data_IF_193647931481
#
_entry.id   IF_193647931481
#
_cell.length_a   1.000
_cell.length_b   1.000
_cell.length_c   1.000
_cell.angle_alpha   90.00
_cell.angle_beta   90.00
_cell.angle_gamma   90.00
#
_symmetry.space_group_name_H-M   'P 1'
#
loop_
_entity.id
_entity.type
_entity.pdbx_description
1 polymer ?
#
# COMPACT_ATOMS: atom_id res chain seq x y z
N UNK A 1 7.85 0.31 -1.85
CA UNK A 1 7.48 -0.42 -2.60
C UNK A 1 5.94 -0.89 -2.20
N UNK A 2 4.79 -0.97 -3.54
CA UNK A 2 3.66 -1.19 -3.33
C UNK A 2 3.06 -1.91 -4.10
N UNK A 3 1.74 -2.49 -3.91
CA UNK A 3 0.88 -3.25 -4.90
C UNK A 3 -1.13 -2.01 -4.84
N UNK A 4 -0.56 -1.98 -6.21
CA UNK A 4 -1.87 -0.98 -6.75
C UNK A 4 -2.91 -1.62 -6.51
N UNK A 5 -4.20 -0.66 -5.87
CA UNK A 5 -5.51 -1.23 -5.69
C UNK A 5 -6.13 -1.02 -6.92
N UNK A 6 -6.21 -1.47 -8.21
CA UNK A 6 -7.16 -1.75 -9.33
C UNK A 6 -8.83 -2.09 -9.23
N UNK A 7 -9.41 -2.24 -10.50
CA UNK A 7 -10.26 -2.83 -10.65
C UNK A 7 -11.60 -1.95 -10.21
N UNK A 8 -12.74 -2.85 -9.56
CA UNK A 8 -14.11 -2.02 -8.72
C UNK A 8 -13.41 -1.83 -7.40
N UNK A 9 -12.30 -1.86 -6.23
CA UNK A 9 -12.14 -1.70 -5.15
C UNK A 9 -11.34 -0.68 -5.40
N UNK A 10 -10.41 -0.34 -6.19
CA UNK A 10 -9.62 0.56 -6.58
C UNK A 10 -10.95 1.89 -7.40
N UNK A 11 -11.99 1.63 -7.98
CA UNK A 11 -12.65 2.44 -8.08
C UNK A 11 -13.60 3.16 -6.98
N UNK A 12 -14.01 2.06 -6.24
CA UNK A 12 -14.33 2.39 -5.07
C UNK A 12 -13.54 3.28 -3.84
N UNK A 13 -12.38 3.11 -3.87
CA UNK A 13 -11.52 3.77 -2.98
C UNK A 13 -11.27 5.01 -3.71
N UNK A 14 -11.07 5.45 -4.87
CA UNK A 14 -10.91 6.66 -5.49
C UNK A 14 -12.40 7.80 -5.22
N UNK A 15 -13.52 7.02 -5.45
CA UNK A 15 -14.88 7.78 -5.11
C UNK A 15 -14.44 8.16 -3.98
N UNK A 16 -14.07 7.27 -2.65
CA UNK A 16 -14.31 7.94 -1.10
C UNK A 16 -13.43 8.87 -0.98
N UNK A 17 -11.98 8.36 -1.46
CA UNK A 17 -10.97 9.63 -1.70
C UNK A 17 -11.00 10.98 -1.98
N UNK A 18 -12.06 10.93 -3.48
CA UNK A 18 -12.43 12.16 -4.10
C UNK A 18 -13.05 13.12 -3.22
N UNK A 19 -14.26 12.18 -2.47
CA UNK A 19 -15.25 12.89 -1.69
C UNK A 19 -14.50 13.36 -0.35
N UNK A 20 -13.62 12.55 0.38
CA UNK A 20 -13.27 12.77 1.63
C UNK A 20 -11.72 13.49 1.84
N UNK A 21 -10.83 13.06 0.95
CA UNK A 21 -9.70 13.75 0.96
C UNK A 21 -8.80 13.65 -0.61
N UNK A 22 -9.65 15.39 -1.45
CA UNK A 22 -9.32 15.18 -2.40
C UNK A 22 -8.15 15.48 -3.11
N UNK A 23 -7.29 16.56 -1.86
CA UNK A 23 -5.64 15.81 -2.35
C UNK A 23 -5.29 14.58 -2.29
N UNK A 24 -4.99 13.73 -1.18
CA UNK A 24 -4.83 12.29 -1.69
C UNK A 24 -5.51 12.00 -3.02
N UNK A 25 -6.56 12.20 -3.27
CA UNK A 25 -7.14 11.06 -4.21
C UNK A 25 -6.40 12.38 -5.62
N UNK A 26 -5.64 13.25 -5.85
CA UNK A 26 -4.92 13.94 -6.73
C UNK A 26 -3.32 13.62 -6.96
N UNK A 27 -2.82 13.03 -5.50
CA UNK A 27 -1.52 13.05 -5.28
C UNK A 27 -1.21 11.38 -5.32
N UNK A 28 -1.69 10.83 -5.09
CA UNK A 28 -2.01 9.32 -4.97
C UNK A 28 -2.73 8.43 -5.17
N UNK A 29 -2.59 6.98 -6.38
CA UNK A 29 -3.24 6.47 -6.87
C UNK A 29 -3.70 5.24 -5.53
N UNK A 30 -4.97 4.41 -5.57
CA UNK A 30 -4.70 4.11 -4.40
C UNK A 30 -4.21 2.84 -4.31
N UNK A 31 -3.31 2.15 -3.40
CA UNK A 31 -2.35 1.30 -3.05
C UNK A 31 -1.95 0.61 -1.80
N UNK A 32 -1.35 -0.49 -1.65
CA UNK A 32 -1.12 -1.08 -0.26
C UNK A 32 0.26 -0.96 -0.32
N UNK A 33 1.02 0.21 0.74
CA UNK A 33 2.39 -0.36 1.41
C UNK A 33 3.04 -1.94 1.54
N UNK A 34 3.78 -2.31 1.01
CA UNK A 34 3.94 -3.45 1.18
C UNK A 34 5.91 -3.24 2.17
N UNK A 35 6.25 -2.03 1.67
CA UNK A 35 7.52 -1.61 1.86
C UNK A 35 7.79 -0.53 1.85
N UNK A 36 8.42 0.27 3.05
CA UNK A 36 8.46 2.13 2.72
C UNK A 36 8.37 2.73 3.98
N UNK A 37 7.21 2.50 4.99
CA UNK A 37 6.21 2.93 5.96
C UNK A 37 6.09 2.06 7.12
N UNK A 38 6.20 0.40 6.80
CA UNK A 38 6.30 -0.24 8.10
C UNK A 38 6.29 -1.93 7.81
N UNK A 39 6.88 -2.03 8.90
CA UNK A 39 7.41 -3.92 8.75
C UNK A 39 9.14 -3.72 8.33
N UNK A 40 9.55 -3.16 7.46
CA UNK A 40 10.57 -2.93 6.36
C UNK A 40 10.74 -1.41 5.95
N UNK A 41 11.83 -0.43 5.77
CA UNK A 41 12.53 0.76 5.23
C UNK A 41 12.15 0.67 4.05
N UNK A 42 12.19 1.84 3.52
CA UNK A 42 12.93 2.31 2.36
C UNK A 42 13.79 1.36 2.21
N UNK A 43 13.58 0.63 0.61
CA UNK A 43 15.30 -0.09 0.00
C UNK A 43 16.09 0.77 -0.03
N UNK A 44 17.36 0.87 0.41
CA UNK A 44 18.83 1.60 0.38
C UNK A 44 18.47 2.08 -1.53
N UNK A 45 19.15 3.52 -1.46
CA UNK A 45 19.07 4.04 -2.67
C UNK A 45 20.04 3.87 -3.45
N UNK A 46 20.99 3.34 -3.08
CA UNK A 46 22.05 2.35 -3.76
C UNK A 46 22.04 1.54 -4.50
N UNK A 47 20.99 1.15 -4.32
CA UNK A 47 20.60 -0.63 -4.67
C UNK A 47 20.22 -0.69 -6.36
N UNK A 48 21.57 -1.54 -7.36
CA UNK A 48 21.76 -1.35 -8.20
C UNK A 48 20.08 -2.33 -9.24
N UNK A 49 20.05 -1.37 -10.16
CA UNK A 49 18.25 -1.74 -10.69
C UNK A 49 18.52 -3.23 -11.24
N UNK A 50 19.48 -3.77 -12.03
CA UNK A 50 19.54 -5.13 -11.84
C UNK A 50 19.22 -5.77 -11.05
N UNK A 51 20.12 -5.85 -9.70
CA UNK A 51 19.62 -6.63 -8.18
C UNK A 51 17.59 -6.08 -8.54
N UNK A 52 17.27 -5.32 -8.02
CA UNK A 52 16.18 -4.93 -8.00
C UNK A 52 15.20 -5.72 -8.85
N UNK A 53 15.40 -5.80 -10.24
CA UNK A 53 14.61 -6.63 -11.33
C UNK A 53 14.59 -8.12 -11.20
N UNK A 54 16.04 -8.73 -11.15
CA UNK A 54 15.60 -9.74 -10.27
C UNK A 54 15.04 -10.57 -9.10
N UNK A 55 15.55 -9.53 -8.43
CA UNK A 55 14.69 -9.97 -6.91
C UNK A 55 13.03 -9.88 -7.25
N UNK A 56 12.19 -8.82 -7.38
CA UNK A 56 11.30 -8.53 -7.99
C UNK A 56 10.63 -9.93 -8.92
N UNK A 57 11.99 -9.83 -9.98
CA UNK A 57 11.19 -10.82 -11.10
C UNK A 57 10.61 -12.47 -10.48
N UNK A 58 12.03 -13.24 -9.79
CA UNK A 58 12.00 -13.72 -9.09
C UNK A 58 10.76 -14.30 -7.88
N UNK A 59 10.52 -13.19 -7.29
CA UNK A 59 9.07 -12.81 -6.24
C UNK A 59 7.80 -13.31 -6.95
N UNK A 60 8.04 -12.40 -7.74
CA UNK A 60 6.98 -12.18 -8.63
C UNK A 60 6.11 -13.33 -9.71
N UNK A 61 7.56 -14.03 -10.16
CA UNK A 61 7.05 -15.32 -11.40
C UNK A 61 6.56 -16.47 -9.93
N UNK A 62 6.68 -16.44 -8.80
CA UNK A 62 6.42 -17.72 -7.76
C UNK A 62 5.27 -17.30 -7.14
N UNK A 63 4.63 -15.80 -6.97
CA UNK A 63 3.87 -15.69 -6.51
C UNK A 63 2.28 -15.26 -7.44
N UNK A 64 1.71 -16.59 -6.56
CA UNK A 64 -0.32 -16.51 -7.68
C UNK A 64 -0.71 -15.10 -7.34
N UNK A 65 -1.65 -14.49 -8.05
CA UNK A 65 -2.08 -13.30 -8.15
C UNK A 65 -3.23 -13.93 -6.81
N UNK A 66 -3.58 -12.34 -6.04
CA UNK A 66 -4.41 -13.42 -4.79
C UNK A 66 -5.46 -11.98 -4.47
N UNK A 67 -6.96 -12.45 -3.60
CA UNK A 67 -7.56 -11.58 -2.98
C UNK A 67 -7.26 -10.83 -1.41
N UNK A 68 -7.65 -10.25 -0.93
CA UNK A 68 -8.18 -9.60 0.48
C UNK A 68 -9.12 -8.92 0.34
N UNK A 69 -9.66 -9.08 1.29
CA UNK A 69 -10.94 -8.09 1.90
C UNK A 69 -10.99 -7.35 3.00
N UNK A 70 -10.87 -6.12 2.91
CA UNK A 70 -10.63 -4.74 3.93
C UNK A 70 -11.54 -4.91 5.13
N UNK A 71 -11.04 -4.32 5.90
CA UNK A 71 -11.81 -4.43 7.49
C UNK A 71 -11.93 -3.29 7.17
N UNK A 72 -12.92 -2.85 8.70
CA UNK A 72 -13.82 -1.88 8.80
C UNK A 72 -12.32 -0.62 9.09
N UNK A 73 -12.84 0.65 8.66
CA UNK A 73 -12.15 1.49 9.11
C UNK A 73 -12.01 2.29 9.99
N UNK A 74 -9.79 2.20 10.48
CA UNK A 74 -9.38 2.75 12.04
C UNK A 74 -8.60 3.88 11.30
N UNK A 75 -9.00 4.24 12.55
CA UNK A 75 -7.60 6.04 12.78
C UNK A 75 -6.79 5.09 13.48
N UNK A 76 -5.16 5.63 12.54
CA UNK A 76 -4.29 5.31 13.10
C UNK A 76 -3.67 6.20 14.40
N UNK A 77 -3.38 5.82 15.90
CA UNK A 77 -2.73 6.32 16.84
C UNK A 77 -2.05 7.69 16.75
N UNK A 78 -2.33 8.55 17.25
CA UNK A 78 -1.58 10.07 17.26
C UNK A 78 -1.53 10.41 15.84
N UNK A 79 -2.40 10.03 15.01
CA UNK A 79 -2.25 10.70 13.52
C UNK A 79 -3.87 11.05 13.24
N UNK A 80 -4.01 11.85 12.39
CA UNK A 80 -5.07 12.03 11.61
C UNK A 80 -4.95 10.95 10.45
N UNK A 81 -4.21 9.99 10.26
CA UNK A 81 -4.56 8.70 9.16
C UNK A 81 -5.68 8.15 9.08
N UNK A 82 -6.71 7.49 8.15
CA UNK A 82 -7.95 6.88 8.40
C UNK A 82 -7.49 6.04 7.00
N UNK A 83 -7.72 4.81 7.29
CA UNK A 83 -7.62 4.11 6.60
C UNK A 83 -8.07 2.51 6.70
N UNK A 84 -8.47 1.54 5.74
CA UNK A 84 -9.24 0.17 5.88
C UNK A 84 -7.95 -0.71 5.78
N UNK A 85 -7.66 -0.82 7.38
CA UNK A 85 -6.73 -2.83 7.50
C UNK A 85 -7.19 -3.38 6.30
N UNK A 86 -6.11 -4.19 5.98
CA UNK A 86 -5.71 -5.56 5.48
C UNK A 86 -5.21 -6.67 6.51
N UNK A 87 -5.81 -8.35 6.47
CA UNK A 87 -5.53 -8.72 7.26
C UNK A 87 -3.94 -9.20 7.18
N UNK A 88 -3.39 -8.81 8.75
CA UNK A 88 -2.32 -8.58 8.97
C UNK A 88 -1.54 -10.32 9.01
N UNK A 89 -2.22 -11.25 8.68
CA UNK A 89 -1.54 -12.26 8.36
C UNK A 89 -2.20 -12.88 6.99
N UNK A 90 -1.35 -13.82 6.49
CA UNK A 90 -1.84 -14.66 4.78
C UNK A 90 -0.85 -13.68 4.47
N UNK A 91 -1.58 -14.14 2.99
CA UNK A 91 -0.47 -13.37 1.38
C UNK A 91 0.10 -12.64 1.49
N UNK A 92 -0.53 -11.29 2.21
CA UNK A 92 0.30 -10.22 2.25
C UNK A 92 1.51 -9.77 3.05
N UNK A 93 1.51 -10.67 4.38
CA UNK A 93 2.62 -10.62 4.94
C UNK A 93 3.70 -11.71 4.87
N UNK A 94 3.13 -12.64 3.47
CA UNK A 94 3.96 -13.58 3.10
C UNK A 94 4.43 -13.38 1.81
N UNK A 95 4.02 -12.20 1.13
CA UNK A 95 4.96 -11.34 0.10
C UNK A 95 5.42 -10.22 0.82
N UNK A 96 5.39 -9.82 1.78
CA UNK A 96 6.06 -8.92 2.45
C UNK A 96 7.28 -9.40 3.48
N UNK A 97 6.99 -10.29 3.75
CA UNK A 97 8.55 -11.56 4.26
C UNK A 97 9.26 -11.62 3.75
N UNK A 98 8.85 -12.41 2.09
CA UNK A 98 9.64 -12.86 1.22
C UNK A 98 10.85 -11.58 0.32
N UNK A 99 9.71 -10.36 0.38
CA UNK A 99 10.91 -8.91 0.20
C UNK A 99 11.90 -9.00 1.13
N UNK A 100 10.93 -8.78 2.48
CA UNK A 100 12.54 -8.70 3.87
C UNK A 100 13.46 -9.54 3.04
N UNK A 101 13.58 -11.14 3.29
CA UNK A 101 14.28 -11.83 3.60
C UNK A 101 15.11 -12.48 2.17
N UNK A 102 14.73 -11.28 1.11
CA UNK A 102 15.44 -11.43 0.10
C UNK A 102 16.27 -11.18 -0.50
N UNK A 103 17.29 -10.42 0.95
CA UNK A 103 18.91 -9.57 0.61
C UNK A 103 19.11 -8.56 0.20
N UNK A 104 17.81 -7.75 -0.10
CA UNK A 104 18.02 -6.25 -0.09
C UNK A 104 17.86 -5.75 0.85
N UNK A 105 18.71 -4.73 0.51
CA UNK A 105 18.81 -3.56 2.16
C UNK A 105 17.90 -2.77 2.60
N UNK A 106 17.56 -2.39 3.20
CA UNK A 106 16.45 -1.87 3.86
C UNK A 106 16.77 -0.46 4.77
N UNK A 107 16.21 0.17 4.61
CA UNK A 107 16.23 1.47 5.84
C UNK A 107 15.73 1.59 6.97
N UNK A 108 16.15 1.64 8.56
CA UNK A 108 15.15 1.49 9.62
C UNK A 108 13.90 2.20 9.22
N UNK A 109 12.68 1.52 10.10
CA UNK A 109 11.04 1.76 10.03
C UNK A 109 11.22 1.91 11.75
N UNK A 110 9.66 2.76 11.78
CA UNK A 110 9.49 2.44 13.31
C UNK A 110 8.62 1.80 14.09
N UNK A 111 7.67 1.60 12.80
CA UNK A 111 6.39 0.53 12.98
C UNK A 111 6.77 -0.32 12.19
N UNK A 112 5.42 -1.84 12.86
CA UNK A 112 5.54 -2.88 12.71
C UNK A 112 4.58 -3.16 11.42
N UNK A 113 5.05 -4.58 10.94
CA UNK A 113 4.12 -4.11 9.10
C UNK A 113 2.55 -4.33 9.45
N UNK A 114 2.22 -3.38 9.36
CA UNK A 114 0.34 -3.05 9.22
C UNK A 114 -0.06 -2.61 7.23
N UNK A 115 -0.44 -3.97 7.24
CA UNK A 115 -0.75 -4.12 5.47
C UNK A 115 -2.24 -2.69 5.94
N UNK A 116 -2.22 -1.57 4.90
CA UNK A 116 -3.86 -1.37 4.95
C UNK A 116 -4.12 -0.66 3.32
N UNK A 117 -4.85 0.11 3.20
CA UNK A 117 -5.44 0.87 2.04
C UNK A 117 -5.84 2.71 2.76
N UNK A 118 -5.28 3.68 2.74
CA UNK A 118 -5.48 4.92 3.20
C UNK A 118 -6.68 5.39 2.33
N UNK A 119 -7.52 6.02 3.25
CA UNK A 119 -8.79 6.75 3.21
C UNK A 119 -8.76 8.16 2.88
N UNK A 120 -7.87 8.66 4.02
CA UNK A 120 -7.49 9.99 4.19
C UNK A 120 -6.01 10.10 4.77
N UNK A 121 -4.97 11.27 4.64
CA UNK A 121 -3.95 11.40 4.96
C UNK A 121 -4.01 12.55 5.70
N UNK A 122 -4.46 13.66 5.51
CA UNK A 122 -4.41 15.00 6.34
C UNK A 122 -5.94 15.47 6.89
N UNK A 123 -6.48 14.31 7.72
CA UNK A 123 -7.56 15.20 8.23
C UNK A 123 -7.37 16.33 9.23
N UNK A 124 -8.03 17.23 8.88
CA UNK A 124 -8.66 18.28 9.73
C UNK A 124 -9.54 17.44 10.26
N UNK A 125 -9.87 16.82 11.20
CA UNK A 125 -11.18 15.78 11.11
C UNK A 125 -11.51 16.54 12.58
N UNK A 126 -12.77 17.28 12.15
CA UNK A 126 -13.72 17.19 12.82
C UNK A 126 -14.51 15.82 13.68
N UNK A 127 -14.86 15.93 14.47
CA UNK A 127 -15.59 14.46 15.02
C UNK A 127 -16.55 13.80 14.30
N UNK A 128 -17.03 14.78 13.62
CA UNK A 128 -17.87 14.86 12.22
C UNK A 128 -17.35 13.76 11.43
N UNK A 129 -16.46 14.46 10.86
CA UNK A 129 -15.96 13.62 10.13
C UNK A 129 -14.90 12.77 10.29
N UNK A 130 -15.02 12.46 10.96
CA UNK A 130 -14.16 10.92 11.77
C UNK A 130 -15.33 9.92 11.70
N UNK A 131 -16.35 10.53 12.55
CA UNK A 131 -17.39 9.40 12.58
C UNK A 131 -18.00 8.57 11.03
N UNK A 132 -17.88 9.54 10.00
CA UNK A 132 -18.42 9.56 8.76
C UNK A 132 -17.01 8.61 7.91
N UNK A 133 -15.72 8.80 8.22
CA UNK A 133 -14.81 8.02 7.82
C UNK A 133 -14.83 6.65 7.90
N UNK A 134 -15.11 6.47 9.43
CA UNK A 134 -15.02 4.94 9.75
C UNK A 134 -16.13 4.60 9.91
N UNK A 135 -17.32 5.06 9.20
CA UNK A 135 -18.74 4.41 8.92
C UNK A 135 -18.42 3.81 7.23
N UNK A 136 -17.49 4.46 6.73
CA UNK A 136 -17.40 4.10 5.29
C UNK A 136 -17.12 2.28 5.30
N UNK A 137 -17.41 1.71 4.17
CA UNK A 137 -17.11 0.34 3.75
C UNK A 137 -16.59 -0.18 2.29
N UNK A 138 -15.55 -0.63 2.18
CA UNK A 138 -14.85 -1.01 1.13
C UNK A 138 -14.93 -2.59 0.76
N UNK A 139 -16.43 -2.80 -0.05
CA UNK A 139 -17.33 -3.83 -0.30
C UNK A 139 -16.56 -5.10 -1.74
N UNK A 140 -16.20 -4.18 -2.32
CA UNK A 140 -15.14 -4.90 -3.03
C UNK A 140 -13.37 -5.49 -2.72
N UNK A 141 -13.32 -6.45 -3.62
CA UNK A 141 -11.98 -7.58 -2.72
C UNK A 141 -11.04 -7.08 -3.25
N UNK A 142 -10.24 -6.49 -2.89
CA UNK A 142 -8.66 -6.07 -3.74
C UNK A 142 -7.99 -7.06 -4.26
N UNK A 143 -7.84 -7.00 -5.37
CA UNK A 143 -6.94 -8.25 -5.84
C UNK A 143 -5.44 -7.75 -6.22
N UNK A 144 -4.72 -8.34 -5.87
CA UNK A 144 -3.32 -8.07 -5.80
C UNK A 144 -2.69 -9.10 -7.12
N UNK A 145 -2.37 -8.35 -8.29
CA UNK A 145 -2.05 -8.82 -9.05
C UNK A 145 -0.35 -8.50 -9.71
N UNK A 146 0.19 -7.47 -8.94
CA UNK A 146 1.28 -7.25 -9.66
C UNK A 146 2.41 -6.30 -8.47
N UNK A 147 3.58 -5.93 -8.84
CA UNK A 147 4.26 -5.40 -7.51
C UNK A 147 4.68 -4.17 -8.41
N UNK A 148 5.06 -2.90 -7.38
CA UNK A 148 5.20 -1.68 -8.22
C UNK A 148 6.67 -1.14 -7.09
N UNK A 149 7.95 -0.71 -7.64
CA UNK A 149 8.74 -0.74 -6.75
C UNK A 149 8.19 1.27 -7.56
N UNK A 150 8.39 2.43 -6.58
CA UNK A 150 7.85 3.50 -7.06
C UNK A 150 9.36 4.66 -5.76
N UNK A 151 9.31 5.74 -6.68
CA UNK A 151 10.30 6.99 -6.01
C UNK A 151 9.14 7.95 -5.55
N UNK A 152 9.06 7.91 -4.49
CA UNK A 152 8.44 8.83 -3.91
C UNK A 152 8.72 10.49 -3.14
N UNK A 153 8.40 11.49 -4.45
CA UNK A 153 8.78 12.72 -3.89
C UNK A 153 7.90 13.43 -3.71
N UNK A 154 7.75 13.43 -2.52
CA UNK A 154 6.51 14.23 -1.92
C UNK A 154 6.92 15.79 -1.86
N UNK A 155 5.88 16.64 -2.25
CA UNK A 155 3.78 16.39 -2.47
C UNK A 155 3.96 15.73 -4.05
N UNK A 156 5.01 15.93 -4.65
CA UNK A 156 4.44 15.19 -6.23
C UNK A 156 4.30 13.85 -6.49
N UNK A 157 3.26 13.46 -7.16
CA UNK A 157 3.18 11.51 -7.42
C UNK A 157 4.09 10.76 -7.65
N UNK A 158 3.85 9.52 -7.25
CA UNK A 158 5.18 8.80 -7.13
C UNK A 158 6.18 8.05 -8.78
N UNK A 159 7.04 8.01 -9.06
CA UNK A 159 7.55 7.72 -10.55
C UNK A 159 7.90 6.45 -10.01
N UNK A 160 7.10 5.78 -11.03
CA UNK A 160 7.17 4.30 -11.04
C UNK A 160 8.33 3.82 -11.41
N UNK A 161 9.18 3.01 -10.69
CA UNK A 161 10.42 2.53 -10.99
C UNK A 161 10.55 1.48 -11.98
N UNK A 162 9.46 0.69 -11.70
CA UNK A 162 9.42 -1.07 -11.85
C UNK A 162 7.94 -1.77 -11.46
N UNK A 163 7.49 -2.45 -12.62
CA UNK A 163 6.22 -2.83 -12.47
C UNK A 163 6.16 -4.41 -12.87
N UNK A 164 5.74 -5.21 -12.39
CA UNK A 164 6.03 -6.42 -12.42
C UNK A 164 4.67 -7.24 -12.31
N UNK A 165 3.77 -8.21 -13.29
CA UNK A 165 3.24 -9.35 -12.58
C UNK A 165 3.22 -10.11 -12.06
N UNK A 166 2.78 -10.54 -11.03
CA UNK A 166 2.33 -11.79 -10.08
C UNK A 166 2.14 -13.15 -11.37
N UNK A 167 2.60 -14.14 -11.27
CA UNK A 167 2.52 -14.85 -12.82
C UNK A 167 2.87 -16.83 -12.02
N UNK A 168 2.66 -16.83 -10.58
CA UNK A 168 3.04 -17.89 -10.04
C UNK A 168 1.60 -19.04 -9.58
#
# INVERSE_FOLDING_TARGET
MLVPIEGEAGAQLRAIRAQHDPRLAAMNAPHVTLIGSSGAGPIAPDTPRDVLKRVFGGIATTTAPFEVVAEAPHRFVDTGIVSFPLPARGPLRALHERIVTSGLRFLPTRFAFAPHATISYYPDVSRTKERALLGLRLTAPIRIERLELSLTNDPQPPDVLLSVPLAG
#
